data_IF_037441286848
#
_entry.id   IF_037441286848
#
_cell.length_a   1.000
_cell.length_b   1.000
_cell.length_c   1.000
_cell.angle_alpha   90.00
_cell.angle_beta   90.00
_cell.angle_gamma   90.00
#
_symmetry.space_group_name_H-M   'P 1'
#
loop_
_entity.id
_entity.type
_entity.pdbx_description
1 polymer ?
#
# COMPACT_ATOMS: atom_id res chain seq x y z
N UNK A 1 -24.36 7.97 21.20
CA UNK A 1 -24.37 6.60 21.84
C UNK A 1 -24.43 5.76 20.81
N UNK A 2 -23.73 5.36 20.34
CA UNK A 2 -23.71 4.35 19.33
C UNK A 2 -24.26 2.89 19.94
N UNK A 3 -25.80 2.24 19.23
CA UNK A 3 -26.15 1.29 19.09
C UNK A 3 -25.48 0.48 18.21
N UNK A 4 -24.90 -0.50 18.48
CA UNK A 4 -23.81 -1.68 17.47
C UNK A 4 -25.16 -3.13 18.61
N UNK A 5 -26.16 -3.77 17.68
CA UNK A 5 -26.70 -4.69 18.14
C UNK A 5 -26.76 -5.39 16.70
N UNK A 6 -25.86 -6.11 16.71
CA UNK A 6 -26.72 -7.50 15.55
C UNK A 6 -25.93 -8.74 15.67
N UNK A 7 -26.69 -9.97 16.33
CA UNK A 7 -26.62 -11.36 16.82
C UNK A 7 -25.40 -10.95 18.19
N UNK A 8 -25.65 -11.05 19.17
CA UNK A 8 -25.03 -12.02 20.31
C UNK A 8 -25.36 -13.38 20.20
N UNK A 9 -24.51 -14.15 19.99
CA UNK A 9 -23.53 -15.17 19.90
C UNK A 9 -23.75 -15.56 21.16
N UNK A 10 -24.93 -16.55 21.46
CA UNK A 10 -25.32 -17.08 23.40
C UNK A 10 -24.28 -18.51 22.73
N UNK A 11 -23.70 -18.56 24.38
CA UNK A 11 -22.60 -19.06 24.73
C UNK A 11 -22.97 -20.83 24.57
N UNK A 12 -24.16 -21.11 24.16
CA UNK A 12 -24.47 -22.32 23.59
C UNK A 12 -24.23 -22.92 22.02
N UNK A 13 -24.22 -21.61 21.00
CA UNK A 13 -24.38 -21.72 19.81
C UNK A 13 -22.81 -21.79 19.48
N UNK A 14 -21.79 -21.71 20.91
CA UNK A 14 -20.14 -21.22 20.40
C UNK A 14 -19.82 -23.05 20.49
N UNK A 15 -20.30 -24.07 21.68
CA UNK A 15 -20.21 -25.27 21.59
C UNK A 15 -20.52 -26.18 20.51
N UNK A 16 -21.08 -25.48 19.89
CA UNK A 16 -21.67 -26.18 18.66
C UNK A 16 -21.01 -26.12 17.51
N UNK A 17 -20.20 -25.31 17.12
CA UNK A 17 -19.49 -24.63 16.16
C UNK A 17 -18.10 -25.40 15.97
N UNK A 18 -17.90 -26.03 14.57
CA UNK A 18 -16.52 -26.66 14.28
C UNK A 18 -16.14 -25.85 13.04
N UNK A 19 -15.92 -24.93 13.02
CA UNK A 19 -15.50 -24.33 11.95
C UNK A 19 -15.60 -22.75 11.74
N UNK A 20 -14.82 -21.84 11.87
CA UNK A 20 -14.74 -20.09 12.03
C UNK A 20 -14.22 -19.95 10.76
N UNK A 21 -14.84 -19.33 10.09
CA UNK A 21 -14.51 -18.32 8.80
C UNK A 21 -14.23 -17.01 9.50
N UNK A 22 -12.81 -16.46 10.27
CA UNK A 22 -12.58 -15.49 9.92
C UNK A 22 -12.05 -14.68 9.13
N UNK A 23 -12.13 -13.32 8.60
CA UNK A 23 -11.38 -12.40 7.80
C UNK A 23 -9.87 -12.40 8.19
N UNK A 24 -8.80 -12.22 7.73
CA UNK A 24 -7.65 -12.04 8.15
C UNK A 24 -7.49 -10.69 8.04
N UNK A 25 -8.26 -9.68 7.43
CA UNK A 25 -8.03 -8.17 7.82
C UNK A 25 -9.04 -8.02 8.74
N UNK A 26 -8.68 -7.43 9.64
CA UNK A 26 -9.84 -6.38 10.68
C UNK A 26 -9.99 -7.34 11.77
N UNK A 27 -9.96 -8.82 11.37
CA UNK A 27 -10.25 -9.50 12.79
C UNK A 27 -9.31 -10.32 13.51
N UNK A 28 -8.08 -10.68 12.93
CA UNK A 28 -7.01 -11.36 13.66
C UNK A 28 -5.57 -10.33 13.42
N UNK A 29 -5.71 -8.94 12.36
CA UNK A 29 -4.14 -8.18 13.18
C UNK A 29 -4.86 -7.28 13.51
N UNK A 30 -4.37 -6.24 14.09
CA UNK A 30 -4.65 -5.05 14.98
C UNK A 30 -3.78 -4.38 13.14
N UNK A 31 -5.07 -3.45 12.92
CA UNK A 31 -5.00 -2.48 11.30
C UNK A 31 -4.12 -1.81 11.69
N UNK A 32 -2.90 -1.65 12.27
CA UNK A 32 -1.65 -0.91 12.42
C UNK A 32 -0.49 -1.44 11.73
N UNK A 33 -0.39 -0.76 10.32
CA UNK A 33 0.73 -1.30 9.56
C UNK A 33 1.74 -0.35 9.76
N UNK A 34 3.36 -0.53 9.85
CA UNK A 34 4.25 0.36 9.91
C UNK A 34 5.62 -0.06 8.72
N UNK A 35 5.53 0.78 8.08
CA UNK A 35 7.37 0.43 6.95
C UNK A 35 8.15 0.63 7.80
N UNK A 36 8.90 -0.80 6.99
CA UNK A 36 10.51 -0.96 8.20
C UNK A 36 11.24 -0.72 6.28
N UNK A 37 12.29 0.67 6.99
CA UNK A 37 13.02 1.31 5.87
C UNK A 37 14.20 0.14 5.30
N UNK A 38 14.13 -1.24 6.23
CA UNK A 38 15.31 -1.50 5.42
C UNK A 38 14.82 -2.55 4.60
N UNK A 39 13.64 -2.31 4.49
CA UNK A 39 13.20 -3.24 4.04
C UNK A 39 12.72 -2.94 2.31
N UNK A 40 12.97 -1.69 2.32
CA UNK A 40 12.67 -0.83 0.73
C UNK A 40 14.13 -1.34 -0.01
N UNK A 41 13.61 -2.05 -1.66
CA UNK A 41 14.37 -1.87 -2.36
C UNK A 41 13.61 -1.15 -3.29
N UNK A 42 14.89 -0.51 -4.25
CA UNK A 42 14.73 0.47 -5.72
C UNK A 42 15.62 -0.01 -6.71
N UNK A 43 14.83 -0.18 -7.77
CA UNK A 43 14.94 -0.46 -8.88
C UNK A 43 15.02 0.72 -10.00
N UNK A 44 14.97 2.09 -9.45
CA UNK A 44 15.06 2.73 -10.44
C UNK A 44 16.77 3.55 -10.04
N UNK A 45 17.60 3.61 -11.28
CA UNK A 45 18.55 4.34 -10.80
C UNK A 45 18.70 5.61 -10.22
N UNK A 46 19.56 5.94 -9.42
CA UNK A 46 19.83 7.07 -8.78
C UNK A 46 18.28 8.03 -7.92
N UNK A 47 17.98 6.76 -7.22
CA UNK A 47 16.52 7.31 -6.44
C UNK A 47 16.83 6.52 -5.36
N UNK A 48 16.63 7.64 -3.98
CA UNK A 48 16.70 6.88 -2.78
C UNK A 48 15.62 6.38 -2.01
N UNK A 49 16.03 5.83 -0.72
CA UNK A 49 14.99 5.00 -0.56
C UNK A 49 13.77 6.26 -0.06
N UNK A 50 14.44 7.21 0.98
CA UNK A 50 14.14 7.78 1.54
C UNK A 50 12.85 8.75 0.10
N UNK A 51 13.20 9.01 -0.66
CA UNK A 51 12.24 9.57 -2.42
C UNK A 51 11.12 8.73 -2.28
N UNK A 52 11.31 7.13 -2.32
CA UNK A 52 10.63 5.88 -2.46
C UNK A 52 9.02 6.38 -1.63
N UNK A 53 9.74 6.83 -0.24
CA UNK A 53 8.57 6.69 1.13
C UNK A 53 7.52 8.14 0.37
N UNK A 54 9.09 9.32 0.13
CA UNK A 54 7.65 10.37 -0.27
C UNK A 54 7.34 10.40 -1.50
N UNK A 55 7.31 9.51 -2.36
CA UNK A 55 6.56 9.30 -3.65
C UNK A 55 5.32 8.12 -3.03
N UNK A 56 5.37 7.19 -2.07
CA UNK A 56 4.39 6.70 -1.57
C UNK A 56 3.51 7.68 -1.12
N UNK A 57 4.00 8.09 0.00
CA UNK A 57 3.15 9.39 0.84
C UNK A 57 2.51 10.26 -0.12
N UNK A 58 2.96 10.57 -1.23
CA UNK A 58 2.62 11.48 -1.66
C UNK A 58 1.58 11.20 -2.42
N UNK A 59 1.41 10.07 -3.23
CA UNK A 59 0.17 8.78 -3.66
C UNK A 59 -0.86 8.27 -2.27
N UNK A 60 -0.79 9.13 -1.46
CA UNK A 60 -1.31 8.34 -0.14
C UNK A 60 -2.61 9.26 -0.02
N UNK A 61 -3.31 9.17 0.53
CA UNK A 61 -4.88 10.03 0.68
C UNK A 61 -4.40 10.71 2.27
N UNK A 62 -4.27 12.12 2.55
CA UNK A 62 -4.59 12.56 3.26
C UNK A 62 -5.84 12.57 4.40
N UNK A 63 -6.87 12.67 3.80
CA UNK A 63 -8.11 12.42 4.32
C UNK A 63 -8.89 10.97 4.14
N UNK A 64 -9.13 10.65 5.26
CA UNK A 64 -9.79 8.87 5.76
C UNK A 64 -8.76 8.24 5.23
N UNK A 65 -8.02 7.80 5.55
CA UNK A 65 -6.65 7.19 5.63
C UNK A 65 -7.22 5.59 5.99
N UNK A 66 -6.50 4.72 5.17
CA UNK A 66 -6.29 3.55 4.90
C UNK A 66 -5.03 3.14 5.45
N UNK A 67 -5.25 2.02 6.16
CA UNK A 67 -4.13 1.78 7.26
C UNK A 67 -2.98 1.88 6.94
N UNK A 68 -2.97 1.40 4.91
CA UNK A 68 -1.31 1.39 4.37
C UNK A 68 -0.86 3.06 4.24
N UNK A 69 -2.15 3.74 4.26
CA UNK A 69 -1.65 5.39 3.76
C UNK A 69 -1.19 6.00 5.07
N UNK A 70 -1.83 5.73 6.41
CA UNK A 70 -1.82 6.07 7.39
C UNK A 70 -0.04 5.42 8.17
N UNK A 71 0.85 4.09 7.39
CA UNK A 71 1.72 3.80 7.93
C UNK A 71 2.90 4.77 7.11
N UNK A 72 2.46 4.76 5.87
CA UNK A 72 3.10 5.54 4.63
C UNK A 72 3.38 7.26 5.28
N UNK A 73 1.95 7.46 5.74
CA UNK A 73 2.61 9.00 5.60
C UNK A 73 2.74 9.31 7.05
N UNK A 74 2.35 8.50 8.52
CA UNK A 74 3.47 8.70 9.59
C UNK A 74 4.99 8.56 9.36
N UNK A 75 5.41 7.90 8.66
CA UNK A 75 6.84 7.41 8.38
C UNK A 75 8.02 9.01 7.68
N UNK A 76 6.87 10.00 6.83
CA UNK A 76 7.35 11.43 6.74
C UNK A 76 7.58 12.24 7.79
N UNK A 77 8.37 12.92 8.04
CA UNK A 77 8.10 14.42 8.80
C UNK A 77 7.46 15.24 8.75
N UNK A 78 7.28 15.76 7.29
CA UNK A 78 6.39 16.97 6.53
C UNK A 78 5.79 16.42 5.30
N UNK A 79 4.42 16.67 5.87
CA UNK A 79 3.67 16.21 4.59
C UNK A 79 3.43 17.48 4.05
N UNK A 80 4.14 18.03 3.19
CA UNK A 80 3.91 19.29 2.06
C UNK A 80 2.74 18.58 0.78
N UNK A 81 1.28 19.28 1.36
CA UNK A 81 0.10 19.10 -0.02
C UNK A 81 0.58 18.22 -1.25
N UNK A 82 0.35 17.67 -1.77
CA UNK A 82 0.58 17.12 -3.06
C UNK A 82 -0.92 16.85 -3.74
N UNK A 83 -1.54 17.34 -4.50
CA UNK A 83 -2.75 17.30 -5.20
C UNK A 83 -3.00 15.96 -5.53
N UNK A 84 -3.88 15.49 -4.90
CA UNK A 84 -4.52 13.76 -5.16
C UNK A 84 -5.24 13.97 -6.10
N UNK A 85 -5.61 12.44 -6.58
CA UNK A 85 -6.62 12.63 -7.35
C UNK A 85 -6.97 10.65 -6.49
N UNK A 86 -8.41 10.66 -6.09
CA UNK A 86 -9.01 10.06 -5.62
C UNK A 86 -8.76 8.59 -5.93
N UNK A 87 -8.70 7.46 -5.31
CA UNK A 87 -8.88 6.17 -6.16
C UNK A 87 -10.40 5.84 -6.71
N UNK A 88 -10.12 4.95 -8.08
CA UNK A 88 -10.96 4.67 -8.89
C UNK A 88 -11.69 3.19 -8.85
N UNK A 89 -12.32 3.30 -8.19
CA UNK A 89 -12.62 1.59 -8.12
C UNK A 89 -12.97 0.83 -9.27
N UNK A 90 -13.17 1.55 -10.69
CA UNK A 90 -12.61 0.49 -11.79
C UNK A 90 -11.59 0.02 -12.19
N UNK A 91 -10.18 0.96 -11.49
CA UNK A 91 -9.10 1.31 -12.63
C UNK A 91 -7.90 0.41 -11.02
N UNK A 92 -8.35 0.15 -9.94
CA UNK A 92 -8.06 0.14 -8.64
C UNK A 92 -6.74 0.80 -8.10
N UNK A 93 -6.87 1.82 -8.93
CA UNK A 93 -5.80 2.99 -9.00
C UNK A 93 -5.65 4.40 -7.87
N UNK A 94 -4.67 4.43 -6.87
CA UNK A 94 -4.20 5.32 -6.41
C UNK A 94 -3.12 6.15 -7.20
N UNK A 95 -3.67 6.94 -7.74
CA UNK A 95 -2.25 7.36 -8.34
C UNK A 95 -2.57 9.05 -8.39
N UNK A 96 -1.04 9.88 -8.28
CA UNK A 96 -1.01 11.22 -7.76
C UNK A 96 -0.59 11.78 -9.11
N UNK A 97 -0.93 12.99 -9.92
CA UNK A 97 0.12 13.51 -10.95
C UNK A 97 0.45 15.12 -10.35
N UNK A 98 1.85 15.18 -10.58
CA UNK A 98 2.24 16.66 -9.77
C UNK A 98 3.33 17.11 -11.11
N UNK A 99 3.70 18.32 -11.02
CA UNK A 99 4.22 18.85 -11.99
C UNK A 99 5.64 19.19 -11.23
N UNK A 100 6.64 18.79 -12.19
CA UNK A 100 8.02 18.87 -11.03
C UNK A 100 8.61 20.62 -11.52
N UNK A 101 9.71 21.06 -10.97
CA UNK A 101 10.38 22.16 -11.01
C UNK A 101 10.86 22.76 -12.35
N UNK A 102 11.29 21.21 -13.42
CA UNK A 102 11.62 21.30 -14.94
C UNK A 102 9.99 21.68 -15.59
N UNK A 103 8.82 21.49 -15.12
CA UNK A 103 7.56 22.07 -15.81
C UNK A 103 7.12 20.39 -16.49
N UNK A 104 8.19 18.98 -16.45
CA UNK A 104 7.64 17.81 -16.51
C UNK A 104 6.23 17.12 -15.72
N UNK A 105 5.40 16.64 -16.18
CA UNK A 105 4.11 15.92 -15.82
C UNK A 105 4.75 15.12 -15.21
N UNK A 106 4.75 14.33 -13.40
CA UNK A 106 5.17 13.27 -13.17
C UNK A 106 3.81 12.61 -12.66
N UNK A 107 3.77 11.39 -13.06
CA UNK A 107 2.71 10.55 -12.01
C UNK A 107 3.03 9.62 -11.33
N UNK A 108 2.70 9.35 -10.38
CA UNK A 108 2.55 8.25 -9.62
C UNK A 108 2.28 7.67 -9.11
N UNK A 109 2.19 6.18 -8.92
CA UNK A 109 1.17 5.02 -8.66
C UNK A 109 2.01 3.74 -7.37
N UNK A 110 0.60 3.87 -6.60
CA UNK A 110 1.13 2.70 -5.20
C UNK A 110 0.15 1.54 -5.65
N UNK A 111 0.75 0.02 -5.72
CA UNK A 111 -0.26 -0.73 -5.65
C UNK A 111 0.73 -2.06 -5.16
N UNK A 112 0.06 -3.11 -5.49
CA UNK A 112 0.46 -4.64 -5.40
C UNK A 112 1.34 -4.40 -6.47
N UNK A 113 3.11 -5.15 -6.14
CA UNK A 113 3.83 -5.31 -6.98
C UNK A 113 4.11 -5.84 -8.25
N UNK A 114 3.04 -6.66 -8.53
CA UNK A 114 2.39 -7.69 -9.71
C UNK A 114 1.84 -6.55 -10.68
N UNK A 115 1.33 -5.42 -10.31
CA UNK A 115 0.34 -4.70 -11.29
C UNK A 115 1.24 -3.49 -11.45
N UNK A 116 2.25 -3.46 -10.73
CA UNK A 116 3.18 -2.42 -10.67
C UNK A 116 4.58 -2.95 -12.01
N UNK A 117 4.72 -4.53 -11.67
CA UNK A 117 5.52 -4.95 -13.00
C UNK A 117 4.43 -4.48 -14.19
N UNK A 118 4.10 -5.19 -14.58
CA UNK A 118 3.17 -4.76 -15.33
C UNK A 118 2.93 -3.83 -15.96
N UNK A 119 2.37 -2.63 -15.14
CA UNK A 119 2.75 -1.36 -15.50
C UNK A 119 3.78 -0.77 -16.24
N UNK A 120 4.95 -1.30 -15.61
CA UNK A 120 6.22 -0.37 -15.88
C UNK A 120 6.99 -0.59 -17.22
N UNK A 121 6.06 -2.22 -17.30
CA UNK A 121 6.84 -3.20 -18.58
C UNK A 121 8.28 -3.55 -18.40
N UNK A 122 8.64 -4.00 -17.23
CA UNK A 122 10.05 -3.90 -16.63
C UNK A 122 10.23 -5.35 -17.16
N UNK A 123 11.80 -5.38 -17.30
CA UNK A 123 12.48 -6.48 -17.94
C UNK A 123 12.26 -7.45 -17.17
N UNK A 124 12.17 -8.97 -17.68
CA UNK A 124 12.19 -10.26 -17.07
C UNK A 124 13.12 -10.31 -15.83
N UNK A 125 14.38 -9.83 -16.13
CA UNK A 125 15.07 -10.43 -15.31
C UNK A 125 14.73 -9.19 -13.85
N UNK A 126 13.92 -8.02 -13.79
CA UNK A 126 13.68 -7.27 -12.68
C UNK A 126 12.48 -8.31 -12.47
N UNK A 127 11.16 -8.59 -12.96
CA UNK A 127 10.08 -9.34 -12.57
C UNK A 127 10.48 -10.39 -11.76
N UNK A 128 11.00 -11.34 -12.04
CA UNK A 128 11.89 -12.21 -11.00
C UNK A 128 12.19 -12.21 -9.83
N UNK A 129 13.06 -10.99 -9.67
CA UNK A 129 13.96 -10.17 -8.38
C UNK A 129 12.68 -9.72 -7.45
N UNK A 130 11.58 -9.12 -7.90
CA UNK A 130 10.56 -8.50 -7.31
C UNK A 130 9.80 -9.46 -6.83
N UNK A 131 9.31 -10.95 -7.30
CA UNK A 131 9.14 -12.11 -7.13
C UNK A 131 9.39 -12.80 -6.24
N UNK A 132 10.68 -13.03 -5.93
CA UNK A 132 11.53 -13.35 -5.24
C UNK A 132 11.88 -12.28 -4.01
N UNK A 133 11.52 -11.40 -4.03
CA UNK A 133 11.33 -10.46 -2.95
C UNK A 133 10.15 -10.80 -2.35
N UNK A 134 9.05 -10.27 -3.33
CA UNK A 134 7.54 -11.01 -2.61
C UNK A 134 7.82 -12.36 -1.73
N UNK A 135 7.78 -12.91 -2.00
CA UNK A 135 8.04 -14.84 -1.80
C UNK A 135 8.39 -14.40 -0.04
N UNK A 136 9.80 -14.04 0.01
CA UNK A 136 10.69 -13.48 0.88
C UNK A 136 9.56 -12.36 2.69
N UNK A 137 8.86 -12.13 1.62
CA UNK A 137 8.27 -10.90 2.64
C UNK A 137 6.88 -11.44 3.02
N UNK A 138 6.43 -12.55 2.13
CA UNK A 138 5.24 -13.40 2.29
C UNK A 138 5.25 -14.49 3.81
N UNK A 139 6.76 -15.13 3.58
CA UNK A 139 7.35 -16.12 4.24
C UNK A 139 7.57 -15.25 5.79
N UNK A 140 8.00 -13.92 6.29
CA UNK A 140 7.99 -12.91 6.77
C UNK A 140 6.39 -13.00 7.62
N UNK A 141 5.68 -12.89 6.77
CA UNK A 141 4.27 -12.48 7.53
C UNK A 141 3.70 -10.86 6.53
N UNK A 142 4.81 -10.21 6.08
CA UNK A 142 4.83 -8.44 5.47
C UNK A 142 4.48 -8.57 4.01
N UNK A 143 3.46 -7.19 4.25
CA UNK A 143 2.54 -7.17 3.20
C UNK A 143 3.61 -6.53 2.37
N UNK A 144 3.58 -6.44 1.19
CA UNK A 144 4.42 -5.97 0.04
C UNK A 144 3.51 -5.14 -1.07
N UNK A 145 4.01 -3.62 -0.88
CA UNK A 145 3.59 -2.71 -1.52
C UNK A 145 4.93 -1.93 -2.69
N UNK A 146 4.02 -2.02 -4.45
CA UNK A 146 5.15 -1.63 -4.86
C UNK A 146 4.88 0.00 -5.70
N UNK A 147 5.50 0.55 -5.75
CA UNK A 147 5.44 2.46 -5.68
C UNK A 147 6.16 2.47 -7.47
N UNK A 148 5.68 3.03 -8.29
CA UNK A 148 5.75 3.82 -9.88
C UNK A 148 6.09 4.82 -10.52
N UNK A 149 6.80 5.65 -10.55
CA UNK A 149 6.71 7.42 -10.96
C UNK A 149 6.31 7.07 -12.86
N UNK A 150 6.00 7.97 -13.43
CA UNK A 150 6.16 8.00 -15.13
C UNK A 150 5.83 9.51 -15.08
N UNK A 151 6.58 9.71 -16.05
CA UNK A 151 7.00 10.99 -16.41
C UNK A 151 5.73 11.31 -18.03
N UNK A 152 5.40 12.12 -18.19
CA UNK A 152 3.77 12.25 -19.18
C UNK A 152 4.61 13.10 -19.93
#
# INVERSE_FOLDING_TARGET
MLNCSKFMITIEEIDGMDVICSDKTITLTLNKLSVDRNLIEVFAKGVEKEYVILLAARASRTENQNAIDAAIVGKLADPKEVHFLPFNHVDKRTALTYIDSDGNWHRVSKRAPEQIITLCNCKEDVGKKVHAMIDKFTERGLQSLGVARFIL
#
